data_IF_517225178964
#
_entry.id   IF_517225178964
#
_cell.length_a   1.000
_cell.length_b   1.000
_cell.length_c   1.000
_cell.angle_alpha   90.00
_cell.angle_beta   90.00
_cell.angle_gamma   90.00
#
_symmetry.space_group_name_H-M   'P 1'
#
loop_
_entity.id
_entity.type
_entity.pdbx_description
1 polymer ?
#
# COMPACT_ATOMS: atom_id res chain seq x y z
N UNK A 1 16.08 11.35 9.97
CA UNK A 1 15.10 12.17 9.38
C UNK A 1 14.45 12.01 7.83
N UNK A 2 14.68 12.00 7.08
CA UNK A 2 14.03 11.99 5.68
C UNK A 2 13.23 10.51 5.91
N UNK A 3 14.33 9.18 5.92
CA UNK A 3 13.09 8.31 6.23
C UNK A 3 12.05 8.44 7.20
N UNK A 4 12.24 8.80 8.46
CA UNK A 4 11.10 9.06 9.44
C UNK A 4 10.40 10.22 8.74
N UNK A 5 10.22 11.08 8.03
CA UNK A 5 9.64 11.91 7.32
C UNK A 5 8.74 11.28 5.71
N UNK A 6 9.69 10.68 5.28
CA UNK A 6 8.79 9.55 4.06
C UNK A 6 7.73 8.37 4.75
N UNK A 7 8.32 7.80 5.21
CA UNK A 7 7.38 7.15 6.79
C UNK A 7 5.56 7.20 7.34
N UNK A 8 5.66 8.82 7.41
CA UNK A 8 4.55 9.34 8.10
C UNK A 8 4.39 9.77 7.26
N UNK A 9 4.82 10.60 6.08
CA UNK A 9 3.64 10.61 4.96
C UNK A 9 3.01 9.70 3.95
N UNK A 10 3.68 8.50 3.92
CA UNK A 10 3.40 7.30 3.59
C UNK A 10 2.27 7.10 4.36
N UNK A 11 2.01 6.64 5.71
CA UNK A 11 1.34 5.96 6.75
C UNK A 11 -0.25 6.95 6.54
N UNK A 12 0.13 8.64 5.99
CA UNK A 12 -0.84 8.77 5.69
C UNK A 12 -1.41 9.32 4.35
N UNK A 13 -1.22 8.78 3.40
CA UNK A 13 -0.96 8.66 1.98
C UNK A 13 -1.84 6.96 2.20
N UNK A 14 -1.33 5.97 2.48
CA UNK A 14 -2.04 4.83 2.78
C UNK A 14 -3.31 4.86 3.76
N UNK A 15 -3.32 5.69 4.46
CA UNK A 15 -4.82 5.44 5.14
C UNK A 15 -5.63 6.91 4.79
N UNK A 16 -5.74 7.49 3.66
CA UNK A 16 -6.20 8.89 3.00
C UNK A 16 -6.94 9.52 3.57
N UNK A 17 -5.38 9.69 5.07
CA UNK A 17 -5.67 10.95 5.54
C UNK A 17 -5.61 12.39 4.32
N UNK A 18 -4.13 11.77 3.68
CA UNK A 18 -4.22 12.76 2.68
C UNK A 18 -4.95 12.31 1.51
N UNK A 19 -6.01 12.78 1.08
CA UNK A 19 -7.11 12.62 0.08
C UNK A 19 -6.27 12.21 -1.17
N UNK A 20 -6.25 11.10 -2.17
CA UNK A 20 -5.99 11.30 -3.79
C UNK A 20 -6.67 12.32 -4.38
N UNK A 21 -5.81 12.76 -5.09
CA UNK A 21 -6.24 14.22 -5.82
C UNK A 21 -5.79 15.43 -5.31
N UNK A 22 -5.98 15.58 -4.07
CA UNK A 22 -5.77 16.11 -3.22
C UNK A 22 -3.94 17.15 -2.97
N UNK A 23 -4.18 18.79 -3.23
CA UNK A 23 -3.14 19.72 -3.59
C UNK A 23 -3.00 20.00 -1.71
N UNK A 24 -1.59 20.32 -2.16
CA UNK A 24 -0.96 20.91 -0.43
C UNK A 24 0.06 21.42 -1.00
N UNK A 25 0.68 22.46 0.56
CA UNK A 25 1.73 23.01 0.46
C UNK A 25 2.66 22.28 1.07
N UNK A 26 4.02 22.65 1.01
CA UNK A 26 5.30 21.96 1.54
C UNK A 26 5.10 22.31 2.98
N UNK A 27 4.77 23.57 3.05
CA UNK A 27 4.03 23.39 4.87
C UNK A 27 3.53 23.12 5.55
N UNK A 28 1.97 21.85 4.48
CA UNK A 28 1.01 21.82 5.14
C UNK A 28 1.47 19.95 5.55
N UNK A 29 2.70 19.55 4.95
CA UNK A 29 3.23 18.58 5.64
C UNK A 29 4.13 18.67 6.01
N UNK A 30 4.84 19.75 6.48
CA UNK A 30 5.71 20.07 7.53
C UNK A 30 4.68 20.21 8.80
N UNK A 31 3.28 20.74 8.74
CA UNK A 31 2.73 20.89 9.75
C UNK A 31 1.80 19.22 10.61
N UNK A 32 1.85 18.39 9.65
CA UNK A 32 1.53 17.94 9.60
C UNK A 32 2.06 16.17 10.13
N UNK A 33 3.78 15.88 9.84
CA UNK A 33 4.64 15.22 10.54
C UNK A 33 5.37 16.11 11.47
N UNK A 34 5.38 16.66 11.95
CA UNK A 34 6.05 17.98 13.02
C UNK A 34 7.61 17.95 12.44
N UNK A 35 7.89 17.73 11.31
CA UNK A 35 8.89 18.20 10.53
C UNK A 35 9.70 19.20 10.07
N UNK A 36 10.86 19.45 9.84
CA UNK A 36 11.59 20.39 9.34
C UNK A 36 11.24 20.50 7.84
N UNK A 37 11.62 21.48 6.95
CA UNK A 37 11.51 22.03 5.39
C UNK A 37 12.15 20.34 5.05
N UNK A 38 13.94 20.74 5.48
CA UNK A 38 14.83 19.41 4.51
C UNK A 38 14.30 18.26 4.81
N UNK A 39 13.95 17.36 5.74
CA UNK A 39 13.66 15.92 5.44
C UNK A 39 12.18 16.32 4.89
N UNK A 40 11.41 16.87 4.77
CA UNK A 40 9.95 16.48 4.36
C UNK A 40 10.41 16.79 2.75
N UNK A 41 11.09 18.00 2.17
CA UNK A 41 11.49 18.13 0.64
C UNK A 41 11.97 16.84 0.17
N UNK A 42 12.68 16.11 1.00
CA UNK A 42 13.52 14.40 0.71
C UNK A 42 12.56 13.62 0.37
N UNK A 43 11.82 13.63 1.46
CA UNK A 43 10.59 12.44 1.39
C UNK A 43 9.53 12.48 0.04
N UNK A 44 8.93 14.23 0.11
CA UNK A 44 8.68 14.04 -1.26
C UNK A 44 8.83 14.16 -2.73
N UNK A 45 10.53 14.56 -2.68
CA UNK A 45 11.19 13.77 -3.92
C UNK A 45 10.90 12.64 -4.12
N UNK A 46 11.37 11.49 -2.70
CA UNK A 46 11.32 10.23 -2.95
C UNK A 46 9.96 9.77 -3.35
N UNK A 47 9.16 9.71 -2.80
CA UNK A 47 7.52 9.89 -2.97
C UNK A 47 6.57 10.31 -4.68
N UNK A 48 7.57 11.32 -4.80
CA UNK A 48 7.67 11.57 -6.52
C UNK A 48 8.22 10.36 -7.12
N UNK A 49 9.16 10.09 -7.10
CA UNK A 49 9.87 8.97 -7.92
C UNK A 49 8.99 8.03 -7.45
N UNK A 50 8.46 7.59 -6.68
CA UNK A 50 7.61 6.28 -5.85
C UNK A 50 6.43 6.39 -6.83
N UNK A 51 6.19 7.63 -7.88
CA UNK A 51 4.69 7.96 -7.97
C UNK A 51 3.68 8.10 -7.57
N UNK A 52 3.69 8.24 -6.11
CA UNK A 52 2.42 8.34 -4.83
C UNK A 52 2.68 9.79 -4.57
N UNK A 53 2.99 10.55 -5.16
CA UNK A 53 2.53 12.14 -4.63
C UNK A 53 3.29 12.79 -6.82
N UNK A 54 2.82 13.76 -7.15
CA UNK A 54 3.26 14.75 -8.33
C UNK A 54 3.59 16.24 -7.72
N UNK A 55 4.86 15.85 -8.01
CA UNK A 55 5.59 18.00 -7.89
C UNK A 55 5.44 18.73 -8.82
N UNK A 56 4.29 19.68 -8.84
CA UNK A 56 3.98 20.71 -10.16
C UNK A 56 4.23 22.18 -9.52
N UNK A 57 4.99 22.68 -10.48
CA UNK A 57 5.89 24.06 -10.11
C UNK A 57 5.10 24.95 -10.20
N UNK A 58 5.15 25.95 -9.21
CA UNK A 58 3.75 26.75 -8.95
C UNK A 58 2.23 26.14 -8.17
N UNK A 59 1.94 24.72 -8.53
CA UNK A 59 0.92 24.29 -7.77
C UNK A 59 1.21 23.84 -7.01
N UNK A 60 2.27 23.47 -6.38
CA UNK A 60 2.36 22.60 -4.66
C UNK A 60 2.56 20.81 -5.05
N UNK A 61 2.39 19.98 -4.50
CA UNK A 61 2.16 18.43 -3.70
C UNK A 61 0.74 18.42 -4.23
N UNK A 62 0.69 17.74 -5.28
CA UNK A 62 -0.45 16.84 -5.58
C UNK A 62 -0.49 15.08 -5.37
N UNK A 63 -1.71 14.89 -4.28
CA UNK A 63 -1.52 13.78 -3.96
C UNK A 63 -2.13 12.68 -5.66
N UNK A 64 -1.37 11.91 -5.88
CA UNK A 64 -1.46 11.19 -6.82
C UNK A 64 -3.27 10.50 -6.58
N UNK A 65 -4.28 10.70 -7.66
CA UNK A 65 -5.11 10.04 -7.44
C UNK A 65 -5.33 8.45 -7.58
N UNK A 66 -5.55 7.54 -7.03
CA UNK A 66 -6.13 6.28 -7.86
C UNK A 66 -6.61 5.78 -9.09
N UNK A 67 -6.41 5.89 -10.01
CA UNK A 67 -6.26 5.06 -11.09
C UNK A 67 -6.35 3.54 -11.19
N UNK A 68 -8.24 2.81 -11.32
CA UNK A 68 -7.93 1.89 -10.96
C UNK A 68 -7.38 0.65 -12.44
N UNK A 69 -7.19 1.62 -13.54
CA UNK A 69 -6.90 1.14 -14.97
C UNK A 69 -5.38 0.72 -14.68
N UNK A 70 -4.92 1.93 -14.03
CA UNK A 70 -3.37 1.86 -13.77
C UNK A 70 -3.38 0.78 -12.74
N UNK A 71 -3.97 0.99 -11.90
CA UNK A 71 -3.55 0.30 -10.65
C UNK A 71 -3.68 -1.44 -11.53
N UNK A 72 -4.52 -1.64 -12.05
CA UNK A 72 -4.54 -3.36 -12.75
C UNK A 72 -3.58 -3.81 -13.80
N UNK A 73 -2.62 -3.01 -14.42
CA UNK A 73 -1.55 -3.14 -14.92
C UNK A 73 -0.42 -3.33 -14.13
N UNK A 74 -0.48 -2.56 -13.03
CA UNK A 74 0.47 -2.57 -12.11
C UNK A 74 0.38 -3.72 -11.35
N UNK A 75 -0.65 -4.54 -10.82
CA UNK A 75 -0.61 -5.93 -10.13
C UNK A 75 -0.46 -6.97 -11.10
N UNK A 76 -0.33 -6.75 -12.85
CA UNK A 76 0.21 -7.72 -13.31
C UNK A 76 1.68 -7.28 -13.29
N UNK A 77 2.49 -6.75 -12.96
CA UNK A 77 3.47 -6.30 -12.79
C UNK A 77 4.17 -6.91 -11.17
N UNK A 78 3.52 -6.41 -10.54
CA UNK A 78 3.45 -6.85 -9.09
C UNK A 78 3.22 -8.21 -8.82
N UNK A 79 2.55 -9.29 -9.68
CA UNK A 79 2.40 -10.33 -9.28
C UNK A 79 4.03 -11.47 -9.61
N UNK A 80 4.54 -10.87 -10.80
CA UNK A 80 5.76 -11.08 -11.39
C UNK A 80 6.95 -11.20 -10.61
N UNK A 81 7.16 -9.89 -10.11
CA UNK A 81 8.00 -9.47 -8.91
C UNK A 81 8.14 -9.98 -7.97
N UNK A 82 6.68 -10.12 -7.20
CA UNK A 82 6.23 -10.59 -6.16
C UNK A 82 6.92 -12.33 -6.21
N UNK A 83 6.47 -12.99 -6.78
CA UNK A 83 6.87 -14.80 -7.75
C UNK A 83 8.42 -14.81 -7.26
N UNK A 84 9.02 -13.58 -8.14
CA UNK A 84 10.26 -13.66 -7.56
C UNK A 84 10.80 -13.75 -6.39
N UNK A 85 10.56 -12.65 -5.15
CA UNK A 85 10.97 -12.24 -3.89
C UNK A 85 10.48 -13.19 -3.35
N UNK A 86 8.99 -14.13 -3.60
CA UNK A 86 8.43 -14.66 -2.28
C UNK A 86 9.56 -16.00 -2.46
N UNK A 87 10.10 -16.30 -3.61
CA UNK A 87 10.59 -17.94 -4.20
C UNK A 87 11.96 -17.46 -3.05
N UNK A 88 12.63 -16.32 -3.67
CA UNK A 88 14.21 -16.32 -3.09
C UNK A 88 14.15 -15.67 -1.73
N UNK A 89 12.66 -15.53 -0.68
CA UNK A 89 12.34 -15.58 0.51
C UNK A 89 12.58 -16.81 0.91
N UNK A 90 11.60 -17.81 0.42
CA UNK A 90 11.75 -19.36 0.80
C UNK A 90 12.77 -20.26 0.64
N UNK A 91 14.00 -19.82 -0.17
CA UNK A 91 14.85 -20.36 -0.41
C UNK A 91 15.80 -19.87 0.50
N UNK A 92 15.82 -18.44 0.67
CA UNK A 92 17.43 -17.95 1.68
C UNK A 92 16.79 -17.37 3.01
N UNK A 93 15.86 -17.39 3.52
CA UNK A 93 16.00 -16.98 4.87
C UNK A 93 16.36 -17.55 5.97
N UNK A 94 16.82 -16.96 6.45
CA UNK A 94 17.42 -17.64 7.87
C UNK A 94 16.74 -17.87 9.02
N UNK A 95 17.41 -18.34 10.61
CA UNK A 95 16.43 -18.44 11.41
C UNK A 95 15.99 -17.06 12.02
N UNK A 96 16.87 -16.49 12.06
CA UNK A 96 16.33 -15.45 12.49
C UNK A 96 15.02 -14.39 11.73
N UNK A 97 14.87 -14.66 10.45
CA UNK A 97 14.05 -14.01 9.57
C UNK A 97 12.65 -14.78 9.93
N UNK A 98 12.76 -16.10 10.03
CA UNK A 98 11.61 -17.02 10.09
C UNK A 98 11.49 -16.59 11.41
N UNK A 99 12.06 -16.60 12.50
CA UNK A 99 11.55 -16.56 13.70
C UNK A 99 10.96 -15.39 14.07
N UNK A 100 11.30 -14.41 13.08
CA UNK A 100 10.21 -12.85 13.19
C UNK A 100 9.22 -13.42 12.28
N UNK A 101 8.65 -13.66 11.06
CA UNK A 101 8.16 -14.55 10.28
C UNK A 101 6.80 -15.03 10.76
N UNK A 102 7.18 -15.90 12.40
CA UNK A 102 6.49 -16.97 13.20
C UNK A 102 5.92 -16.00 14.10
N UNK A 103 6.86 -15.05 14.41
CA UNK A 103 6.34 -14.10 15.50
C UNK A 103 5.02 -13.16 15.36
N UNK A 104 5.55 -12.70 13.85
CA UNK A 104 4.13 -11.78 13.20
C UNK A 104 2.40 -12.83 12.98
N UNK A 105 2.89 -14.06 12.23
CA UNK A 105 2.05 -14.93 12.38
C UNK A 105 1.31 -15.32 13.50
N UNK A 106 1.36 -15.69 14.46
CA UNK A 106 1.19 -15.63 15.96
C UNK A 106 0.38 -14.43 16.40
N UNK A 107 0.88 -13.10 16.46
CA UNK A 107 0.49 -12.15 16.20
C UNK A 107 -1.12 -11.54 15.81
N UNK A 108 -1.02 -11.75 14.23
CA UNK A 108 -2.54 -11.92 13.36
C UNK A 108 -3.26 -13.43 14.01
N UNK A 109 -3.02 -14.39 13.83
CA UNK A 109 -3.72 -15.55 14.83
C UNK A 109 -4.63 -14.96 16.25
N UNK A 110 -3.63 -14.41 16.52
CA UNK A 110 -4.35 -13.87 18.18
C UNK A 110 -5.24 -13.13 18.05
N UNK A 111 -5.10 -11.77 17.35
CA UNK A 111 -5.64 -10.74 16.70
C UNK A 111 -6.28 -10.87 15.67
N UNK A 112 -6.23 -11.14 14.91
CA UNK A 112 -6.68 -10.96 13.28
C UNK A 112 -8.64 -10.60 13.47
N UNK A 113 -9.35 -11.24 14.31
CA UNK A 113 -10.39 -10.85 14.66
C UNK A 113 -11.16 -9.82 15.07
N UNK A 114 -9.67 -9.02 15.84
CA UNK A 114 -10.00 -7.11 16.68
C UNK A 114 -9.44 -6.96 15.82
N UNK A 115 -8.41 -7.03 15.15
CA UNK A 115 -7.68 -6.22 14.34
C UNK A 115 -8.14 -5.03 13.62
N UNK A 116 -7.71 -3.68 13.80
CA UNK A 116 -8.37 -2.64 12.77
C UNK A 116 -7.83 -2.65 11.61
N UNK A 117 -7.69 -2.37 10.47
CA UNK A 117 -7.60 -1.78 9.08
C UNK A 117 -5.85 -1.10 9.03
N UNK A 118 -5.52 -0.14 10.28
CA UNK A 118 -4.46 0.71 10.29
C UNK A 118 -3.22 -1.03 11.50
N UNK A 119 -4.14 -1.15 12.00
CA UNK A 119 -2.96 -2.42 13.09
C UNK A 119 -2.63 -3.53 11.50
N UNK A 120 -3.82 -3.61 11.09
CA UNK A 120 -3.15 -4.55 10.26
C UNK A 120 -2.36 -3.91 8.62
N UNK A 121 -2.75 -2.46 8.56
CA UNK A 121 -1.45 -1.91 7.70
C UNK A 121 -0.01 -2.14 8.19
N UNK A 122 -0.11 -2.06 9.51
CA UNK A 122 1.59 -2.28 10.15
C UNK A 122 2.00 -3.67 9.82
N UNK A 123 0.82 -4.69 10.54
CA UNK A 123 1.84 -5.62 10.15
C UNK A 123 1.67 -6.27 8.73
N UNK A 124 1.58 -6.13 7.96
CA UNK A 124 1.51 -5.92 6.28
C UNK A 124 3.07 -5.24 5.85
N UNK A 125 2.77 -4.15 5.93
CA UNK A 125 4.45 -3.77 5.71
C UNK A 125 5.26 -4.18 6.94
N UNK A 126 5.17 -4.54 7.48
CA UNK A 126 6.40 -5.44 8.20
C UNK A 126 6.73 -6.84 7.68
N UNK A 127 5.19 -6.92 7.41
CA UNK A 127 5.82 -8.69 6.16
C UNK A 127 6.46 -9.09 5.14
N UNK A 128 6.02 -7.76 4.67
CA UNK A 128 6.75 -7.33 3.10
C UNK A 128 8.26 -7.21 3.28
N UNK A 129 8.71 -6.39 4.67
CA UNK A 129 9.88 -5.43 4.51
C UNK A 129 10.86 -6.82 4.82
N UNK A 130 9.84 -8.06 5.42
CA UNK A 130 10.84 -9.02 5.74
C UNK A 130 10.94 -10.05 4.78
N UNK A 131 10.16 -10.14 3.59
CA UNK A 131 10.35 -11.01 2.50
C UNK A 131 11.20 -10.63 1.27
N UNK A 132 11.35 -8.81 1.70
CA UNK A 132 12.18 -8.55 0.77
C UNK A 132 13.68 -8.24 1.41
N UNK A 133 13.86 -8.31 2.36
CA UNK A 133 15.35 -9.08 3.02
C UNK A 133 15.19 -9.85 3.14
N UNK A 134 14.68 -11.28 3.25
CA UNK A 134 14.80 -12.03 2.51
C UNK A 134 15.28 -12.98 1.76
N UNK A 135 14.96 -12.36 0.51
CA UNK A 135 14.77 -12.57 -0.39
C UNK A 135 16.45 -12.14 -0.48
N UNK A 136 17.33 -10.81 -0.01
CA UNK A 136 18.84 -10.58 -0.27
C UNK A 136 18.89 -10.34 -1.70
N UNK A 137 18.17 -9.33 -2.33
CA UNK A 137 17.82 -8.23 -3.39
C UNK A 137 17.38 -6.90 -3.25
N UNK A 138 18.59 -5.98 -3.07
CA UNK A 138 18.24 -4.08 -3.02
C UNK A 138 17.59 -3.75 -4.45
N UNK A 139 18.10 -4.57 -4.69
CA UNK A 139 17.97 -3.91 -6.32
C UNK A 139 16.50 -4.18 -6.60
N UNK A 140 15.50 -5.46 -6.45
CA UNK A 140 14.17 -5.43 -6.68
C UNK A 140 13.38 -5.10 -5.48
N UNK A 141 13.78 -4.40 -4.11
CA UNK A 141 13.26 -4.11 -3.08
C UNK A 141 12.33 -2.64 -3.71
N UNK A 142 13.73 -1.73 -4.62
CA UNK A 142 13.08 -0.51 -4.95
C UNK A 142 12.23 -0.14 -5.77
N UNK A 143 12.18 -1.37 -6.54
CA UNK A 143 11.09 -1.67 -7.29
C UNK A 143 9.97 -1.93 -6.62
N UNK A 144 9.64 -2.94 -5.62
CA UNK A 144 8.23 -3.40 -5.20
C UNK A 144 7.80 -2.95 -4.17
N UNK A 145 8.27 -2.11 -3.65
CA UNK A 145 8.12 -1.27 -1.94
C UNK A 145 6.89 -0.16 -2.71
N UNK A 146 7.42 0.63 -3.75
CA UNK A 146 6.42 1.54 -4.03
C UNK A 146 4.58 0.65 -4.62
N UNK A 147 5.01 -0.49 -5.12
CA UNK A 147 3.83 -1.48 -5.83
C UNK A 147 2.96 -1.42 -4.59
N UNK A 148 3.66 -1.98 -3.11
CA UNK A 148 2.65 -2.40 -1.79
C UNK A 148 2.20 -1.45 -1.40
N UNK A 149 2.98 -0.67 -1.64
CA UNK A 149 2.39 1.01 -0.89
C UNK A 149 0.79 1.55 -1.21
N UNK A 150 1.00 1.21 -3.11
CA UNK A 150 0.02 2.11 -4.24
C UNK A 150 -1.40 1.16 -3.40
N UNK A 151 -0.62 -0.65 -3.23
CA UNK A 151 -2.07 -1.74 -3.27
C UNK A 151 -2.41 -1.61 -1.47
N UNK A 152 -2.04 -1.09 -0.77
CA UNK A 152 -2.09 -0.91 0.71
C UNK A 152 -3.02 0.11 0.70
N UNK A 153 -3.26 1.82 -0.14
CA UNK A 153 -4.21 2.65 -0.51
C UNK A 153 -5.52 1.99 -0.60
N UNK A 154 -5.08 1.08 -1.98
CA UNK A 154 -6.24 0.11 -2.65
C UNK A 154 -7.19 -1.04 -1.72
N UNK A 155 -6.21 -1.28 -0.81
CA UNK A 155 -6.87 -2.12 0.26
C UNK A 155 -7.81 -1.07 1.47
N UNK A 156 -7.50 -0.55 1.58
CA UNK A 156 -7.74 0.58 2.62
C UNK A 156 -9.41 1.01 1.85
N UNK A 157 -8.95 1.86 0.93
CA UNK A 157 -10.43 2.20 0.44
C UNK A 157 -11.25 0.97 0.62
N UNK A 158 -10.65 0.14 -0.20
CA UNK A 158 -11.76 -1.28 0.15
C UNK A 158 -12.43 -1.58 1.23
N UNK A 159 -11.37 -1.99 2.32
CA UNK A 159 -11.90 -2.41 3.72
C UNK A 159 -13.13 -1.15 4.46
N UNK A 160 -12.27 0.07 4.40
CA UNK A 160 -12.66 1.20 5.07
C UNK A 160 -14.12 1.68 4.45
N UNK A 161 -14.95 1.51 2.86
CA UNK A 161 -15.50 1.94 1.97
C UNK A 161 -16.50 1.15 1.72
N UNK A 162 -16.52 -0.20 1.73
CA UNK A 162 -17.03 -1.27 0.75
C UNK A 162 -18.09 -2.40 1.93
N UNK A 163 -18.19 -1.16 2.86
CA UNK A 163 -18.60 -1.90 3.90
C UNK A 163 -19.23 -3.35 4.11
N UNK A 164 -20.43 -3.72 3.10
CA UNK A 164 -20.92 -4.72 3.29
C UNK A 164 -21.18 -6.02 3.64
N UNK A 165 -19.82 -6.51 3.32
CA UNK A 165 -19.23 -7.87 3.12
C UNK A 165 -17.98 -8.80 3.14
N UNK A 166 -17.44 -7.11 3.21
CA UNK A 166 -15.78 -7.15 3.44
C UNK A 166 -15.11 -7.68 5.12
N UNK A 167 -14.21 -8.80 5.12
CA UNK A 167 -13.62 -9.26 6.19
C UNK A 167 -12.28 -9.17 5.84
N UNK A 168 -11.66 -8.37 7.05
CA UNK A 168 -9.98 -8.63 6.95
C UNK A 168 -9.59 -9.76 7.11
N UNK A 169 -10.58 -10.71 8.05
CA UNK A 169 -9.91 -11.92 8.05
C UNK A 169 -9.69 -12.43 6.64
N UNK A 170 -10.15 -12.31 6.03
CA UNK A 170 -9.76 -13.16 4.54
C UNK A 170 -8.32 -12.45 4.15
N UNK A 171 -8.06 -11.25 4.05
CA UNK A 171 -6.64 -10.56 3.77
C UNK A 171 -5.92 -11.49 4.85
N UNK A 172 -5.66 -11.42 6.25
CA UNK A 172 -4.89 -11.91 7.31
C UNK A 172 -4.69 -13.27 6.80
N UNK A 173 -5.98 -13.99 6.50
CA UNK A 173 -5.39 -15.81 6.01
C UNK A 173 -4.44 -15.62 5.23
N UNK A 174 -4.97 -15.16 4.19
CA UNK A 174 -4.09 -14.87 2.62
C UNK A 174 -2.54 -14.39 3.33
N UNK A 175 -2.09 -13.91 4.30
CA UNK A 175 -1.25 -13.46 4.34
C UNK A 175 -0.05 -14.28 5.44
N UNK A 176 -1.42 -14.96 6.55
CA UNK A 176 -0.20 -16.24 6.98
C UNK A 176 -0.17 -17.43 5.88
N UNK A 177 -0.79 -17.52 5.33
CA UNK A 177 -0.54 -18.37 4.38
C UNK A 177 0.75 -18.23 3.82
N UNK A 178 1.09 -17.23 3.30
CA UNK A 178 2.59 -17.10 2.73
C UNK A 178 3.45 -16.84 3.59
N UNK A 179 3.00 -16.36 4.80
CA UNK A 179 4.26 -16.54 5.70
C UNK A 179 4.27 -18.01 5.95
N UNK A 180 3.83 -18.95 6.12
CA UNK A 180 4.02 -20.48 6.41
C UNK A 180 4.85 -21.32 5.07
N UNK A 181 4.56 -20.66 3.62
CA UNK A 181 5.32 -21.19 2.56
C UNK A 181 6.58 -20.55 3.14
N UNK A 182 6.18 -19.49 2.98
CA UNK A 182 8.42 -18.84 3.51
C UNK A 182 8.75 -19.21 4.36
N UNK A 183 8.39 -19.08 5.70
CA UNK A 183 8.54 -19.72 7.09
C UNK A 183 9.41 -21.07 7.04
N UNK A 184 8.56 -22.00 6.43
CA UNK A 184 9.08 -23.58 6.49
C UNK A 184 10.29 -23.45 5.28
N UNK A 185 10.18 -22.56 4.35
CA UNK A 185 11.10 -22.95 3.18
C UNK A 185 10.51 -23.74 1.82
N UNK A 186 8.95 -23.69 1.55
CA UNK A 186 8.27 -24.30 0.46
C UNK A 186 7.95 -23.34 -0.44
N UNK A 187 8.59 -23.52 -1.27
CA UNK A 187 8.72 -22.56 -2.42
C UNK A 187 7.25 -22.43 -3.30
N UNK A 188 7.00 -24.03 -3.24
CA UNK A 188 5.35 -23.63 -4.08
C UNK A 188 4.82 -23.24 -3.25
N UNK A 189 4.83 -23.67 -2.24
CA UNK A 189 3.59 -23.67 -1.34
C UNK A 189 3.42 -21.97 -0.55
N UNK A 190 4.92 -21.39 -0.82
CA UNK A 190 5.00 -19.87 -1.02
C UNK A 190 4.22 -18.96 -2.15
N UNK A 191 4.70 -19.55 -3.10
CA UNK A 191 4.48 -19.02 -4.48
C UNK A 191 2.53 -19.41 -4.66
N UNK A 192 2.01 -20.40 -4.29
CA UNK A 192 0.88 -20.59 -4.77
C UNK A 192 0.21 -19.45 -3.61
N UNK A 193 0.56 -19.89 -2.22
CA UNK A 193 -0.04 -18.92 -1.89
C UNK A 193 -0.01 -17.12 -1.91
N UNK A 194 1.15 -16.39 -2.30
CA UNK A 194 1.54 -15.38 -2.74
C UNK A 194 0.36 -15.34 -4.13
N UNK A 195 0.21 -16.43 -5.03
CA UNK A 195 -0.84 -15.98 -6.24
C UNK A 195 -1.97 -16.21 -5.40
N UNK A 196 -2.48 -16.48 -4.60
CA UNK A 196 -3.95 -16.43 -4.25
C UNK A 196 -4.08 -14.86 -3.63
N UNK A 197 -3.06 -14.56 -3.23
CA UNK A 197 -3.31 -13.07 -2.76
C UNK A 197 -3.20 -12.22 -3.29
N UNK A 198 -2.52 -12.36 -5.09
CA UNK A 198 -2.57 -11.56 -5.83
C UNK A 198 -4.13 -11.73 -6.63
N UNK A 199 -4.89 -12.64 -6.45
CA UNK A 199 -6.15 -12.74 -6.72
C UNK A 199 -7.06 -12.44 -6.59
N UNK A 200 -6.88 -12.03 -4.76
CA UNK A 200 -7.94 -11.55 -4.02
C UNK A 200 -7.45 -10.11 -4.26
N UNK A 201 -6.54 -9.26 -4.48
CA UNK A 201 -6.21 -7.58 -4.37
C UNK A 201 -7.08 -7.38 -6.07
N UNK A 202 -7.40 -8.39 -6.98
CA UNK A 202 -7.49 -8.60 -8.54
C UNK A 202 -8.91 -8.57 -8.24
N UNK A 203 -9.71 -8.93 -7.23
CA UNK A 203 -10.99 -9.44 -6.94
C UNK A 203 -11.58 -7.84 -6.37
N UNK A 204 -10.94 -7.25 -5.15
CA UNK A 204 -10.59 -5.88 -4.68
C UNK A 204 -11.02 -4.84 -5.42
N UNK A 205 -10.12 -4.69 -7.15
CA UNK A 205 -10.13 -3.86 -7.65
C UNK A 205 -11.61 -3.48 -8.65
N UNK A 206 -12.04 -5.29 -9.30
CA UNK A 206 -13.30 -5.83 -9.51
C UNK A 206 -14.56 -4.99 -8.60
N UNK A 207 -14.35 -4.88 -7.08
CA UNK A 207 -15.36 -4.41 -6.49
C UNK A 207 -15.37 -2.94 -6.18
N UNK A 208 -14.25 -2.15 -6.49
CA UNK A 208 -13.98 -0.76 -6.42
C UNK A 208 -14.28 -0.37 -7.58
N UNK A 209 -14.39 -0.98 -9.10
CA UNK A 209 -14.55 -0.55 -10.45
C UNK A 209 -15.80 -0.22 -10.00
N UNK A 210 -16.68 -1.38 -9.38
CA UNK A 210 -18.29 -1.01 -9.85
C UNK A 210 -18.86 -0.66 -8.66
N UNK A 211 -18.22 -0.21 -7.49
CA UNK A 211 -18.83 0.27 -6.26
C UNK A 211 -18.38 1.31 -6.01
N UNK A 212 -17.14 1.90 -5.66
CA UNK A 212 -16.35 2.69 -5.06
C UNK A 212 -16.97 4.17 -5.87
N UNK A 213 -17.42 4.93 -4.82
CA UNK A 213 -17.59 6.55 -5.22
C UNK A 213 -16.17 6.89 -5.60
N UNK A 214 -16.43 7.62 -7.12
CA UNK A 214 -15.31 8.41 -7.76
C UNK A 214 -14.64 9.19 -6.85
N UNK A 215 -15.39 10.02 -5.86
CA UNK A 215 -14.52 11.09 -5.55
C UNK A 215 -13.74 10.71 -4.26
N UNK A 216 -13.84 9.40 -3.84
CA UNK A 216 -12.88 8.41 -3.09
C UNK A 216 -11.48 8.30 -3.78
N UNK A 217 -11.15 7.96 -4.95
CA UNK A 217 -10.21 7.89 -5.70
C UNK A 217 -9.36 9.38 -6.15
N UNK A 218 -10.20 10.29 -5.97
CA UNK A 218 -9.86 11.84 -6.61
C UNK A 218 -10.59 12.59 -6.25
N UNK A 219 -10.48 12.91 -4.88
CA UNK A 219 -11.09 14.35 -4.66
C UNK A 219 -11.51 15.52 -5.59
N UNK A 220 -10.06 15.93 -6.30
CA UNK A 220 -10.74 16.82 -7.29
C UNK A 220 -11.96 16.74 -8.11
N UNK A 221 -12.52 15.54 -8.14
CA UNK A 221 -13.32 15.28 -8.84
C UNK A 221 -15.19 16.05 -8.06
N UNK A 222 -14.96 16.21 -6.94
CA UNK A 222 -16.11 16.87 -5.74
C UNK A 222 -15.94 18.67 -6.84
N UNK A 223 -15.10 18.93 -7.53
CA UNK A 223 -15.19 20.39 -7.42
C UNK A 223 -16.11 20.84 -9.00
N UNK A 224 -16.41 19.23 -10.15
CA UNK A 224 -17.42 19.52 -10.79
C UNK A 224 -19.11 20.33 -10.52
N UNK A 225 -18.93 19.20 -9.46
CA UNK A 225 -20.87 19.74 -9.10
C UNK A 225 -21.03 21.11 -8.56
N UNK A 226 -20.06 21.77 -8.00
CA UNK A 226 -20.18 23.24 -7.81
C UNK A 226 -20.19 24.50 -8.75
N UNK A 227 -19.45 24.11 -9.67
CA UNK A 227 -19.51 25.02 -11.11
C UNK A 227 -20.45 24.83 -11.76
N UNK A 228 -21.08 23.76 -12.34
CA UNK A 228 -21.76 23.86 -13.71
C UNK A 228 -22.73 24.87 -13.07
N UNK A 229 -22.97 25.24 -11.99
CA UNK A 229 -24.55 26.18 -11.52
C UNK A 229 -24.77 27.48 -11.84
N UNK A 230 -23.15 28.09 -12.57
CA UNK A 230 -22.96 29.34 -12.68
C UNK A 230 -22.04 30.34 -14.50
N UNK A 231 -22.93 29.23 -15.28
CA UNK A 231 -23.51 29.66 -16.54
C UNK A 231 -24.98 30.82 -16.67
N UNK A 232 -24.85 31.75 -15.97
CA UNK A 232 -25.65 32.69 -16.16
C UNK A 232 -25.99 32.93 -17.59
N UNK A 233 -26.85 33.27 -18.37
CA UNK A 233 -27.28 33.86 -19.55
C UNK A 233 -26.78 35.38 -19.51
#
# INVERSE_FOLDING_TARGET
MSDLAYARIEELLVCCELKPGRFLATHDLQTLTGLGRTPVHQAVNRLATDTLVIVSPRHGIQIAPIDLTRERLLLQLRRDVERFVIRLAAERSGASQRNQMLHIKRHLIERGMEMTMQQFNVADRRIDQLFLTAAHQPFVESSLRPLHTIFRRVSWIYHMHMANNVRLQDAVDLHIAVIDGVANGDVDAAISASERLMDFVDRMLDVLEREVAPTLLDCSLDSFDDTALILKP
#
